data_IF_146274860872
#
_entry.id   IF_146274860872
#
_cell.length_a   1.000
_cell.length_b   1.000
_cell.length_c   1.000
_cell.angle_alpha   90.00
_cell.angle_beta   90.00
_cell.angle_gamma   90.00
#
_symmetry.space_group_name_H-M   'P 1'
#
loop_
_entity.id
_entity.type
_entity.pdbx_description
1 polymer ?
#
# COMPACT_ATOMS: atom_id res chain seq x y z
N UNK A 1 17.10 12.75 -3.94
CA UNK A 1 18.80 12.19 -4.12
C UNK A 1 18.62 10.62 -3.22
N UNK A 2 18.83 10.16 -3.97
CA UNK A 2 19.16 8.92 -3.99
C UNK A 2 20.31 8.23 -3.30
N UNK A 3 20.45 8.29 -1.19
CA UNK A 3 21.76 7.56 -1.32
C UNK A 3 21.94 6.39 -0.81
N UNK A 4 23.09 5.32 -0.85
CA UNK A 4 23.49 4.08 -0.30
C UNK A 4 23.44 4.43 1.32
N UNK A 5 22.33 3.77 1.95
CA UNK A 5 22.22 3.45 3.54
C UNK A 5 23.95 3.19 3.61
N UNK A 6 25.00 3.34 4.96
CA UNK A 6 26.04 3.15 5.78
C UNK A 6 27.27 3.32 5.01
N UNK A 7 27.30 4.24 3.65
CA UNK A 7 28.24 4.46 3.36
C UNK A 7 28.76 6.04 3.07
N UNK A 8 28.87 6.29 4.43
CA UNK A 8 29.43 7.80 5.40
C UNK A 8 30.68 8.23 5.04
N UNK A 9 31.82 6.79 4.87
CA UNK A 9 33.16 7.57 4.25
C UNK A 9 33.68 8.22 3.26
N UNK A 10 32.59 8.43 2.09
CA UNK A 10 32.41 8.43 0.35
C UNK A 10 32.75 10.10 0.53
N UNK A 11 33.81 10.62 0.80
CA UNK A 11 33.90 12.32 0.61
C UNK A 11 33.49 12.56 -0.83
N UNK A 12 32.44 11.89 -1.49
CA UNK A 12 32.23 12.37 -2.97
C UNK A 12 30.52 12.90 -2.61
N UNK A 13 30.31 13.39 -3.31
CA UNK A 13 28.53 14.67 -3.63
C UNK A 13 27.78 13.23 -3.92
N UNK A 14 26.47 13.55 -2.92
CA UNK A 14 25.27 12.50 -3.55
C UNK A 14 25.32 11.65 -4.66
N UNK A 15 25.62 10.33 -4.17
CA UNK A 15 25.59 9.21 -5.10
C UNK A 15 24.51 8.76 -6.02
N UNK A 16 23.37 9.42 -6.35
CA UNK A 16 22.00 8.68 -7.35
C UNK A 16 22.24 7.03 -7.47
N UNK A 17 21.99 6.61 -6.58
CA UNK A 17 21.82 5.14 -6.89
C UNK A 17 20.19 4.68 -7.49
N UNK A 18 20.01 3.53 -8.30
CA UNK A 18 18.75 3.71 -9.08
C UNK A 18 17.88 2.75 -7.62
N UNK A 19 16.38 2.97 -7.66
CA UNK A 19 15.67 2.15 -6.43
C UNK A 19 15.68 0.80 -7.03
N UNK A 20 15.68 -0.55 -6.23
CA UNK A 20 15.32 -2.19 -6.34
C UNK A 20 14.56 -1.80 -7.52
N UNK A 21 13.04 -0.63 -7.45
CA UNK A 21 11.92 -1.00 -8.33
C UNK A 21 12.53 -0.88 -10.00
N UNK A 22 13.46 0.48 -10.04
CA UNK A 22 13.87 0.51 -11.12
C UNK A 22 14.98 -0.05 -11.69
N UNK A 23 15.69 -0.88 -11.09
CA UNK A 23 16.36 -1.50 -11.56
C UNK A 23 15.99 -2.70 -12.08
N UNK A 24 14.88 -3.43 -11.85
CA UNK A 24 13.59 -4.31 -11.81
C UNK A 24 12.61 -3.67 -13.49
N UNK A 25 12.70 -2.96 -13.10
CA UNK A 25 12.15 -2.43 -14.42
C UNK A 25 12.63 -1.82 -16.12
N UNK A 26 14.10 -1.33 -15.92
CA UNK A 26 15.11 -1.16 -16.50
C UNK A 26 15.39 -2.31 -17.16
N UNK A 27 15.23 -3.32 -16.27
CA UNK A 27 16.35 -4.80 -16.95
C UNK A 27 17.66 -4.42 -16.72
N UNK A 28 18.10 -3.93 -15.50
CA UNK A 28 19.63 -4.21 -16.13
C UNK A 28 20.54 -3.80 -14.69
N UNK A 29 20.45 -4.62 -13.95
CA UNK A 29 21.48 -4.93 -12.85
C UNK A 29 21.63 -6.01 -11.93
N UNK A 30 21.78 -5.93 -10.68
CA UNK A 30 21.69 -7.24 -9.98
C UNK A 30 20.87 -6.48 -8.67
N UNK A 31 19.97 -7.87 -8.53
CA UNK A 31 18.51 -7.31 -7.92
C UNK A 31 19.01 -7.51 -6.55
N UNK A 32 18.57 -6.77 -5.55
CA UNK A 32 19.48 -6.69 -4.06
C UNK A 32 18.91 -8.04 -3.33
N UNK A 33 19.82 -8.30 -2.36
CA UNK A 33 18.68 -9.78 -1.67
C UNK A 33 17.78 -9.52 -0.89
N UNK A 34 16.47 -10.06 -0.44
CA UNK A 34 15.81 -9.95 0.31
C UNK A 34 16.19 -9.69 1.67
N UNK A 35 17.17 -10.05 2.23
CA UNK A 35 17.70 -9.58 3.58
C UNK A 35 18.49 -8.18 3.40
N UNK A 36 19.16 -7.47 2.34
CA UNK A 36 19.23 -6.30 2.08
C UNK A 36 17.89 -5.51 2.10
N UNK A 37 16.60 -5.77 1.12
CA UNK A 37 15.91 -5.27 1.73
C UNK A 37 15.02 -4.94 2.82
N UNK A 38 14.86 -6.23 3.52
CA UNK A 38 14.37 -6.11 4.69
C UNK A 38 14.87 -5.42 6.33
N UNK A 39 16.10 -5.36 6.07
CA UNK A 39 17.16 -4.59 6.56
C UNK A 39 17.74 -3.09 6.44
N UNK A 40 17.35 -2.93 4.98
CA UNK A 40 17.66 -1.54 4.50
C UNK A 40 18.63 -0.98 4.09
N UNK A 41 19.64 -1.98 3.47
CA UNK A 41 20.98 -1.94 2.54
C UNK A 41 20.95 -1.77 1.19
N UNK A 42 19.60 -0.62 0.85
CA UNK A 42 19.23 -0.82 -0.40
C UNK A 42 19.22 0.86 -0.64
N UNK A 43 19.06 1.16 -1.66
CA UNK A 43 19.20 2.59 -2.50
C UNK A 43 18.02 2.79 -2.21
N UNK A 44 17.19 3.77 -2.04
CA UNK A 44 15.51 4.61 -1.80
C UNK A 44 15.78 5.98 -0.82
N UNK A 45 13.99 6.48 -0.83
CA UNK A 45 13.91 7.38 -0.03
C UNK A 45 14.06 6.95 1.40
N UNK A 46 14.15 8.36 1.71
CA UNK A 46 14.04 8.18 3.46
C UNK A 46 12.91 7.86 4.08
N UNK A 47 12.89 6.73 4.88
CA UNK A 47 11.55 6.19 5.47
C UNK A 47 10.88 5.03 4.93
N UNK A 48 11.54 4.85 3.64
CA UNK A 48 10.68 3.87 2.99
C UNK A 48 11.89 2.53 2.77
N UNK A 49 13.19 2.31 2.86
CA UNK A 49 14.59 1.54 2.80
C UNK A 49 14.40 0.55 4.12
N UNK A 50 13.83 0.40 5.06
CA UNK A 50 13.75 -0.22 6.12
C UNK A 50 12.66 -1.15 6.37
N UNK A 51 11.99 -1.96 5.81
CA UNK A 51 11.13 -2.55 6.05
C UNK A 51 10.95 -3.14 7.43
N UNK A 52 12.11 -3.55 8.09
CA UNK A 52 11.79 -4.17 9.17
C UNK A 52 11.61 -2.60 10.37
N UNK A 53 11.69 -1.58 10.21
CA UNK A 53 11.57 -0.64 11.02
C UNK A 53 10.17 -0.13 10.83
N UNK A 54 9.44 0.04 9.64
CA UNK A 54 8.29 -0.09 9.18
C UNK A 54 7.27 -1.24 10.12
N UNK A 55 7.52 -1.93 9.82
CA UNK A 55 6.88 -2.96 10.54
C UNK A 55 6.75 -3.51 12.05
N UNK A 56 7.82 -2.68 12.72
CA UNK A 56 8.11 -2.76 14.29
C UNK A 56 7.06 -1.84 14.48
N UNK A 57 7.62 -0.51 13.60
CA UNK A 57 6.18 0.81 14.14
C UNK A 57 5.02 0.25 13.68
N UNK A 58 4.41 -0.31 12.37
CA UNK A 58 3.56 -0.55 12.15
C UNK A 58 2.45 -1.14 13.03
N UNK A 59 3.20 -2.34 13.57
CA UNK A 59 2.85 -3.57 14.83
C UNK A 59 2.53 -2.88 16.45
N UNK A 60 3.56 -1.84 16.19
CA UNK A 60 3.05 -0.76 17.65
C UNK A 60 1.72 -0.22 17.12
N UNK A 61 1.61 0.28 16.57
CA UNK A 61 0.53 1.53 16.25
C UNK A 61 -0.67 0.59 16.01
N UNK A 62 -0.67 -0.46 15.39
CA UNK A 62 -1.98 -1.89 15.99
C UNK A 62 -2.31 -1.99 16.99
N UNK A 63 -1.15 -2.23 17.80
CA UNK A 63 -0.99 -2.78 19.24
C UNK A 63 -1.93 -1.66 20.25
N UNK A 64 -1.45 -0.15 19.51
CA UNK A 64 -2.16 0.29 20.65
C UNK A 64 -3.01 0.92 20.38
N UNK A 65 -3.65 -0.25 19.08
CA UNK A 65 -5.23 0.49 18.55
C UNK A 65 -5.24 1.96 17.91
N UNK A 66 -4.40 2.04 17.82
CA UNK A 66 -4.20 4.16 16.89
C UNK A 66 -4.67 3.41 15.48
N UNK A 67 -4.35 2.30 14.85
CA UNK A 67 -4.83 2.03 13.66
C UNK A 67 -5.67 0.71 13.61
N UNK A 68 -6.50 0.51 12.68
CA UNK A 68 -6.99 -0.52 12.46
C UNK A 68 -6.34 -1.31 11.58
N UNK A 69 -6.27 -2.59 11.50
CA UNK A 69 -5.54 -3.83 11.06
C UNK A 69 -5.85 -4.01 9.64
N UNK A 70 -6.66 -3.75 9.63
CA UNK A 70 -8.25 -3.94 8.57
C UNK A 70 -7.15 -3.56 6.81
N UNK A 71 -7.14 -2.45 7.10
CA UNK A 71 -6.75 -1.52 5.60
C UNK A 71 -5.18 -2.56 5.89
N UNK A 72 -4.27 -1.79 6.21
CA UNK A 72 -2.39 -2.65 6.12
C UNK A 72 -2.83 -4.22 5.58
N UNK A 73 -4.04 -5.45 6.35
CA UNK A 73 -3.51 -6.66 5.57
C UNK A 73 -4.33 -6.88 4.32
N UNK A 74 -5.17 -6.09 4.26
CA UNK A 74 -6.23 -6.22 2.75
C UNK A 74 -5.49 -5.38 1.90
N UNK A 75 -4.35 -4.91 2.15
CA UNK A 75 -3.67 -3.54 0.82
C UNK A 75 -2.46 -4.52 0.78
N UNK A 76 -2.01 -5.48 1.34
CA UNK A 76 -0.72 -5.92 1.20
C UNK A 76 -0.85 -6.98 0.39
N UNK A 77 -2.36 -7.87 1.24
CA UNK A 77 -2.71 -9.70 0.79
C UNK A 77 -3.03 -8.89 -0.94
N UNK A 78 -3.77 -8.00 -1.00
CA UNK A 78 -4.13 -7.35 -2.37
C UNK A 78 -3.02 -7.21 -3.51
N UNK A 79 -2.10 -6.70 -3.41
CA UNK A 79 -0.55 -6.59 -3.62
C UNK A 79 -0.01 -7.47 -3.86
N UNK A 80 -0.03 -8.28 -3.17
CA UNK A 80 0.79 -9.63 -3.38
C UNK A 80 -0.21 -10.54 -4.58
N UNK A 81 -1.24 -11.01 -4.37
CA UNK A 81 -2.04 -11.40 -5.46
C UNK A 81 -2.10 -11.18 -6.92
N UNK A 82 -1.91 -9.69 -6.93
CA UNK A 82 -2.13 -8.86 -7.62
C UNK A 82 -0.19 -9.15 -8.23
N UNK A 83 0.83 -8.99 -7.78
CA UNK A 83 1.90 -9.58 -8.30
C UNK A 83 2.29 -10.71 -8.36
N UNK A 84 1.43 -11.83 -8.11
CA UNK A 84 1.27 -13.50 -8.44
C UNK A 84 0.76 -13.09 -9.89
N UNK A 85 -0.29 -12.77 -9.79
CA UNK A 85 -0.94 -12.99 -11.39
C UNK A 85 0.31 -11.97 -12.36
N UNK A 86 0.68 -11.18 -11.81
CA UNK A 86 1.68 -10.96 -13.16
C UNK A 86 2.68 -11.47 -13.46
N UNK A 87 3.29 -12.56 -12.20
CA UNK A 87 4.18 -13.28 -12.78
C UNK A 87 5.41 -12.73 -11.63
N UNK A 88 5.10 -12.06 -11.06
CA UNK A 88 6.51 -11.37 -10.10
C UNK A 88 6.64 -11.85 -8.84
N UNK A 89 7.79 -11.56 -8.50
CA UNK A 89 7.87 -12.04 -6.94
C UNK A 89 7.06 -11.30 -5.95
N UNK A 90 6.35 -11.58 -5.21
CA UNK A 90 5.24 -11.00 -4.10
C UNK A 90 5.76 -10.28 -2.96
N UNK A 91 7.33 -11.65 -2.43
CA UNK A 91 7.51 -10.97 -1.62
C UNK A 91 8.58 -9.41 -2.19
N UNK A 92 9.64 -9.63 -3.17
CA UNK A 92 10.09 -8.93 -3.55
C UNK A 92 9.18 -7.65 -3.89
N UNK A 93 8.02 -7.51 -4.24
CA UNK A 93 7.19 -6.07 -4.40
C UNK A 93 6.48 -5.78 -3.27
N UNK A 94 6.61 -6.63 -2.27
CA UNK A 94 5.77 -6.13 -1.08
C UNK A 94 6.85 -5.40 -0.02
N UNK A 95 8.56 -5.59 -0.45
CA UNK A 95 9.85 -5.42 0.59
C UNK A 95 10.22 -4.35 -0.05
N UNK A 96 9.72 -4.19 -1.57
CA UNK A 96 10.58 -2.90 -2.21
C UNK A 96 9.80 -1.95 -2.33
N UNK A 97 10.46 -0.46 -2.42
CA UNK A 97 9.73 0.80 -2.37
C UNK A 97 9.00 1.42 -1.37
N UNK A 98 8.00 2.11 -1.57
CA UNK A 98 7.01 2.56 -0.21
C UNK A 98 6.20 1.68 -0.12
N UNK A 99 5.82 0.58 -0.43
CA UNK A 99 4.52 -0.14 -0.08
C UNK A 99 3.97 -0.41 1.11
N UNK A 100 5.11 -0.80 2.04
CA UNK A 100 5.13 -1.02 3.26
C UNK A 100 4.66 0.31 4.26
N UNK A 101 5.55 1.22 3.64
CA UNK A 101 5.11 2.73 4.23
C UNK A 101 3.78 3.05 3.75
N UNK A 102 2.92 3.36 3.02
CA UNK A 102 1.75 3.36 2.31
C UNK A 102 0.75 2.42 2.78
N UNK A 103 0.87 1.35 2.83
CA UNK A 103 0.07 0.42 3.74
C UNK A 103 -0.48 1.08 5.09
N UNK A 104 1.05 1.01 6.20
CA UNK A 104 1.07 1.17 7.57
C UNK A 104 0.95 2.54 7.84
N UNK A 105 1.34 3.53 7.21
CA UNK A 105 0.88 4.99 7.61
C UNK A 105 0.27 6.27 6.52
N UNK A 106 0.04 5.52 5.38
CA UNK A 106 -0.50 6.77 4.33
C UNK A 106 -1.89 6.07 4.41
N UNK A 107 -2.16 5.00 4.12
CA UNK A 107 -3.37 4.78 3.68
C UNK A 107 -4.46 4.32 4.89
N UNK A 108 -3.87 4.37 6.15
CA UNK A 108 -4.40 4.57 7.56
C UNK A 108 -4.68 5.76 8.12
N UNK A 109 -5.05 7.11 6.71
CA UNK A 109 -5.47 8.09 8.10
C UNK A 109 -6.34 8.01 8.43
N UNK A 110 -6.93 8.56 9.13
CA UNK A 110 -7.94 9.39 9.86
C UNK A 110 -9.29 10.21 8.83
N UNK A 111 -8.59 11.38 8.45
CA UNK A 111 -9.34 11.98 7.62
C UNK A 111 -9.49 11.45 6.09
N UNK A 112 -8.84 10.81 5.44
CA UNK A 112 -9.42 10.34 4.29
C UNK A 112 -9.99 8.53 4.31
N UNK A 113 -9.24 7.62 5.17
CA UNK A 113 -10.03 6.38 5.09
C UNK A 113 -11.36 6.26 4.96
N UNK A 114 -12.03 5.45 4.80
CA UNK A 114 -13.62 4.67 5.12
C UNK A 114 -13.46 4.88 6.44
N UNK A 115 -14.91 5.09 7.15
CA UNK A 115 -15.31 4.64 8.44
C UNK A 115 -15.54 3.68 8.76
N UNK A 116 -16.59 2.90 7.82
CA UNK A 116 -17.19 1.34 7.66
C UNK A 116 -15.96 0.40 7.49
N UNK A 117 -16.32 -0.94 7.93
CA UNK A 117 -15.59 -2.12 8.04
C UNK A 117 -15.00 -2.43 6.38
N UNK A 118 -16.63 -2.57 5.64
CA UNK A 118 -16.67 -2.91 4.32
C UNK A 118 -16.15 -2.57 3.12
N UNK A 119 -16.27 -0.38 3.44
CA UNK A 119 -15.51 0.69 2.98
C UNK A 119 -13.63 0.29 3.27
N UNK A 120 -13.25 0.24 4.44
CA UNK A 120 -11.91 0.03 4.64
C UNK A 120 -11.51 -0.98 3.45
N UNK A 121 -12.12 -2.53 3.71
CA UNK A 121 -11.91 -3.64 2.72
C UNK A 121 -11.95 -3.15 1.30
N UNK A 122 -12.94 -2.61 0.97
CA UNK A 122 -13.26 -2.21 -0.96
C UNK A 122 -11.96 -0.66 -1.04
N UNK A 123 -11.66 0.15 -0.06
CA UNK A 123 -10.65 0.94 -0.01
C UNK A 123 -9.00 0.32 -0.35
N UNK A 124 -8.92 -0.58 0.02
CA UNK A 124 -7.59 -1.17 0.76
C UNK A 124 -7.49 -2.07 -0.86
N UNK A 125 -8.73 -2.60 -1.01
CA UNK A 125 -8.51 -3.79 -2.34
C UNK A 125 -8.26 -2.83 -3.31
N UNK A 126 -9.25 -1.89 -3.99
CA UNK A 126 -8.33 -0.59 -4.69
C UNK A 126 -7.05 -0.11 -4.92
N UNK A 127 -6.50 0.20 -3.43
CA UNK A 127 -5.28 0.92 -3.22
C UNK A 127 -4.04 -0.29 -4.11
N UNK A 128 -4.28 -1.78 -3.93
CA UNK A 128 -3.68 -2.36 -3.72
C UNK A 128 -3.68 -3.05 -5.29
N UNK A 129 -4.54 -2.94 -5.78
CA UNK A 129 -4.75 -3.01 -7.04
C UNK A 129 -4.36 -2.09 -7.84
N UNK A 130 -4.64 -0.53 -7.54
CA UNK A 130 -4.42 0.23 -8.32
C UNK A 130 -2.69 0.72 -8.10
N UNK A 131 -2.11 0.22 -7.50
CA UNK A 131 -0.48 -0.01 -6.88
C UNK A 131 0.10 -0.97 -7.88
N UNK A 132 -0.70 -2.22 -8.43
CA UNK A 132 0.21 -2.80 -9.24
C UNK A 132 0.18 -2.69 -10.50
N UNK A 133 -0.96 -2.40 -11.16
CA UNK A 133 -1.73 -1.88 -12.40
C UNK A 133 -0.85 -0.60 -12.88
N UNK A 134 -0.40 0.11 -11.73
CA UNK A 134 0.64 1.26 -12.04
C UNK A 134 2.49 0.71 -11.86
N UNK A 135 2.43 0.03 -11.11
CA UNK A 135 3.89 -0.82 -11.04
C UNK A 135 4.14 -1.47 -12.45
N UNK A 136 3.16 -2.14 -12.99
CA UNK A 136 3.25 -2.93 -14.09
C UNK A 136 3.11 -2.36 -15.40
N UNK A 137 2.44 -1.39 -15.87
CA UNK A 137 1.63 -0.81 -16.60
C UNK A 137 2.48 0.84 -16.65
N UNK A 138 2.92 1.45 -15.94
CA UNK A 138 2.81 2.92 -15.96
C UNK A 138 4.31 3.08 -16.12
N UNK A 139 4.34 4.20 -16.13
CA UNK A 139 5.81 4.73 -16.27
C UNK A 139 6.90 5.02 -15.02
N UNK A 140 5.91 4.69 -14.13
CA UNK A 140 6.78 5.19 -13.12
C UNK A 140 7.01 3.84 -12.17
N UNK A 141 8.18 4.08 -11.80
CA UNK A 141 8.49 2.40 -10.65
C UNK A 141 7.49 2.62 -9.40
N UNK A 142 7.07 3.52 -9.04
CA UNK A 142 6.14 3.43 -7.59
C UNK A 142 5.15 4.26 -8.05
N UNK A 143 3.78 3.23 -7.46
CA UNK A 143 2.46 3.94 -7.76
C UNK A 143 1.58 3.92 -6.49
N UNK A 144 2.13 3.84 -5.02
CA UNK A 144 2.04 3.81 -4.05
C UNK A 144 0.93 5.33 -4.21
N UNK A 145 1.83 6.02 -3.49
CA UNK A 145 1.06 7.37 -3.75
C UNK A 145 -0.34 7.79 -4.82
N UNK A 146 -0.12 7.53 -5.70
CA UNK A 146 -1.21 7.87 -6.80
C UNK A 146 -2.13 7.19 -6.75
N UNK A 147 -1.82 5.67 -5.95
CA UNK A 147 -3.06 4.92 -5.84
C UNK A 147 -3.98 5.26 -4.81
N UNK A 148 -3.48 5.90 -3.54
CA UNK A 148 -3.48 6.19 -2.25
C UNK A 148 -4.71 7.59 -2.55
N UNK A 149 -3.80 8.25 -3.44
CA UNK A 149 -4.92 9.85 -3.80
C UNK A 149 -5.83 9.51 -4.56
N UNK A 150 -6.26 8.49 -5.66
CA UNK A 150 -7.20 7.67 -6.88
C UNK A 150 -8.14 7.60 -5.33
N UNK A 151 -7.70 6.49 -4.61
CA UNK A 151 -9.35 5.87 -3.74
C UNK A 151 -9.29 6.70 -2.77
N UNK A 152 -8.57 7.67 -2.13
CA UNK A 152 -9.13 8.51 -0.96
C UNK A 152 -10.23 9.85 -1.58
N UNK A 153 -10.59 10.09 -3.02
CA UNK A 153 -10.77 11.06 -3.77
C UNK A 153 -12.26 9.80 -4.19
N UNK A 154 -12.42 8.78 -4.49
CA UNK A 154 -13.20 7.63 -4.33
C UNK A 154 -13.92 7.18 -2.77
N UNK A 155 -13.65 8.17 -1.90
CA UNK A 155 -13.96 7.69 -0.41
C UNK A 155 -15.53 7.93 0.22
N UNK A 156 -15.81 9.15 -0.76
CA UNK A 156 -16.74 9.44 -0.47
C UNK A 156 -18.15 8.50 -1.08
N UNK A 157 -17.77 8.29 -2.60
CA UNK A 157 -18.39 7.38 -3.03
C UNK A 157 -18.83 5.78 -2.62
N UNK A 158 -17.41 5.51 -1.98
CA UNK A 158 -17.51 4.28 -1.18
C UNK A 158 -18.35 4.02 -0.02
N UNK A 159 -18.41 5.02 1.04
CA UNK A 159 -19.39 5.17 1.67
C UNK A 159 -20.24 5.66 2.00
N UNK A 160 -21.36 6.28 0.42
CA UNK A 160 -22.48 6.47 -0.13
C UNK A 160 -23.12 5.00 -0.15
N UNK A 161 -22.22 4.43 -0.97
CA UNK A 161 -23.02 2.62 -1.26
C UNK A 161 -22.74 1.56 0.00
N UNK A 162 -21.39 1.93 1.24
CA UNK A 162 -21.44 0.96 2.20
C UNK A 162 -22.21 1.03 4.03
N UNK A 163 -22.49 2.82 3.66
CA UNK A 163 -23.31 2.96 4.49
C UNK A 163 -24.26 1.95 5.12
N UNK A 164 -24.32 1.76 6.54
CA UNK A 164 -24.87 0.71 7.41
C UNK A 164 -26.48 1.82 7.49
N UNK A 165 -27.60 0.84 7.87
CA UNK A 165 -28.63 1.31 8.07
C UNK A 165 -28.82 2.21 9.16
N UNK A 166 -29.41 3.08 9.76
CA UNK A 166 -29.43 4.04 10.96
C UNK A 166 -30.41 3.22 11.32
N UNK A 167 -30.02 3.47 13.02
CA UNK A 167 -30.70 2.97 14.16
C UNK A 167 -31.77 3.34 14.01
N UNK A 168 -33.05 2.44 14.22
CA UNK A 168 -34.54 3.03 14.26
C UNK A 168 -35.29 2.85 12.45
N UNK A 169 -34.34 2.69 11.29
CA UNK A 169 -34.91 2.57 10.27
C UNK A 169 -35.85 1.78 9.74
N UNK A 170 -37.42 2.28 9.60
CA UNK A 170 -37.96 0.79 9.35
C UNK A 170 -37.83 -0.25 8.04
N UNK A 171 -37.80 -1.36 8.78
CA UNK A 171 -37.40 -2.48 7.63
C UNK A 171 -37.99 -1.90 6.45
N UNK A 172 -37.64 -1.84 5.50
CA UNK A 172 -38.52 -2.04 4.16
C UNK A 172 -39.21 -2.96 3.86
N UNK A 173 -40.16 -3.27 4.40
CA UNK A 173 -41.36 -4.39 3.93
C UNK A 173 -41.38 -4.90 2.63
N UNK A 174 -40.63 -5.58 2.41
CA UNK A 174 -40.68 -6.00 0.84
C UNK A 174 -42.33 -6.14 0.28
N UNK A 175 -42.54 -5.32 -0.33
CA UNK A 175 -44.35 -5.54 -1.00
C UNK A 175 -44.00 -6.91 -1.51
N UNK A 176 -44.69 -7.95 -0.89
CA UNK A 176 -44.72 -9.11 -1.57
C UNK A 176 -46.10 -9.07 -2.47
N UNK A 177 -45.65 -9.61 -4.34
CA UNK A 177 -46.79 -9.08 -5.30
C UNK A 177 -47.87 -9.81 -4.77
N UNK A 178 -49.28 -9.32 -4.29
CA UNK A 178 -50.08 -9.58 -4.45
C UNK A 178 -49.97 -10.41 -6.18
N UNK A 179 -50.42 -11.16 -6.37
CA UNK A 179 -51.39 -11.57 -7.67
C UNK A 179 -52.60 -11.53 -7.60
N UNK A 180 -53.17 -11.20 -8.00
CA UNK A 180 -54.31 -11.08 -8.92
C UNK A 180 -54.05 -11.56 -10.27
#
# INVERSE_FOLDING_TARGET
HWVQPFDYAATADAVTTATPLGILKEGGGELPSYLDLFLGNTGGCLGETCALAILIGGVYLIARRVISPVIPVTYLATAAVFSALFGRDPLFDLLSGGLLLGAFFMATDYTTSPLYFWGRVIFAIGCGALTMVIREFGSLPEGVSYSIILMNILTPLIERYVKPRAFGSPKKVRKGGAKE
#
